data_IF_681697687179
#
_entry.id   IF_681697687179
#
_cell.length_a   1.000
_cell.length_b   1.000
_cell.length_c   1.000
_cell.angle_alpha   90.00
_cell.angle_beta   90.00
_cell.angle_gamma   90.00
#
_symmetry.space_group_name_H-M   'P 1'
#
loop_
_entity.id
_entity.type
_entity.pdbx_description
1 polymer ?
#
# COMPACT_ATOMS: atom_id res chain seq x y z
N UNK A 1 26.90 17.80 6.27
CA UNK A 1 26.97 17.30 7.60
C UNK A 1 28.40 17.82 8.53
N UNK A 2 27.95 18.41 9.70
CA UNK A 2 29.12 19.24 10.16
C UNK A 2 29.76 18.36 11.08
N UNK A 3 30.44 17.27 11.05
CA UNK A 3 31.04 16.38 11.88
C UNK A 3 31.44 16.86 13.46
N UNK A 4 30.28 16.26 14.62
CA UNK A 4 31.21 16.46 15.60
C UNK A 4 32.44 16.54 15.81
N UNK A 5 33.48 17.16 16.61
CA UNK A 5 34.50 17.21 17.00
C UNK A 5 34.60 16.88 18.88
N UNK A 6 33.71 15.46 18.62
CA UNK A 6 34.70 14.74 19.95
C UNK A 6 35.11 13.27 19.49
N UNK A 7 35.88 12.61 18.47
CA UNK A 7 36.18 11.72 18.35
C UNK A 7 37.66 11.66 17.75
N UNK A 8 38.46 10.74 19.24
CA UNK A 8 39.86 11.03 19.01
C UNK A 8 40.36 9.87 18.31
N UNK A 9 39.74 8.59 18.11
CA UNK A 9 40.23 7.22 17.38
C UNK A 9 38.71 6.39 17.38
N UNK A 10 38.62 5.63 16.15
CA UNK A 10 37.95 4.71 16.07
C UNK A 10 38.73 3.20 15.66
N UNK A 11 37.88 2.37 16.56
CA UNK A 11 38.42 1.42 16.74
C UNK A 11 37.66 0.11 16.49
N UNK A 12 37.77 -0.82 15.51
CA UNK A 12 37.15 -2.03 15.35
C UNK A 12 37.73 -3.16 15.96
N UNK A 13 36.84 -3.52 16.92
CA UNK A 13 37.18 -4.80 17.71
C UNK A 13 37.43 -6.09 16.51
N UNK A 14 38.53 -6.93 16.91
CA UNK A 14 38.35 -8.52 15.85
C UNK A 14 38.31 -9.48 16.86
N UNK A 15 38.15 -9.76 18.22
CA UNK A 15 38.39 -10.42 19.19
C UNK A 15 37.35 -11.75 18.40
N UNK A 16 37.34 -13.12 18.88
CA UNK A 16 36.19 -14.02 18.17
C UNK A 16 34.88 -13.93 19.56
N UNK A 17 34.76 -13.13 20.57
CA UNK A 17 33.82 -13.43 21.07
C UNK A 17 33.07 -12.31 20.95
N UNK A 18 31.52 -12.64 20.53
CA UNK A 18 30.88 -11.65 19.90
C UNK A 18 30.22 -10.99 21.11
N UNK A 19 30.14 -11.53 22.47
CA UNK A 19 29.69 -10.41 23.25
C UNK A 19 30.77 -9.17 23.59
N UNK A 20 31.96 -9.82 23.60
CA UNK A 20 33.56 -8.99 23.82
C UNK A 20 34.03 -8.70 22.65
N UNK A 21 33.79 -8.74 21.58
CA UNK A 21 34.77 -8.84 19.96
C UNK A 21 35.80 -7.46 20.25
N UNK A 22 35.70 -6.36 21.82
CA UNK A 22 37.10 -5.18 21.66
C UNK A 22 37.64 -5.58 22.89
N UNK A 23 37.46 -6.76 23.29
CA UNK A 23 38.11 -6.85 24.85
C UNK A 23 39.89 -7.08 25.08
N UNK A 24 40.55 -7.46 23.69
CA UNK A 24 42.17 -7.03 24.00
C UNK A 24 42.33 -5.67 23.72
N UNK A 25 41.70 -4.66 22.78
CA UNK A 25 41.42 -3.28 23.00
C UNK A 25 41.16 -2.39 24.16
N UNK A 26 40.09 -2.87 24.57
CA UNK A 26 39.83 -2.58 25.79
C UNK A 26 40.55 -2.19 26.58
N UNK A 27 41.32 -3.98 27.05
CA UNK A 27 42.64 -3.67 27.79
C UNK A 27 43.63 -2.88 27.62
N UNK A 28 43.57 -2.66 26.28
CA UNK A 28 44.69 -2.18 26.17
C UNK A 28 44.41 -0.67 26.24
N UNK A 29 43.36 -0.15 26.05
CA UNK A 29 43.07 1.38 26.23
C UNK A 29 42.62 1.57 27.31
N UNK A 30 42.09 1.00 28.39
CA UNK A 30 41.52 1.44 29.70
C UNK A 30 41.16 2.62 29.71
N UNK A 31 39.80 2.50 28.90
CA UNK A 31 38.65 3.81 29.46
C UNK A 31 38.46 3.55 30.74
N UNK A 32 37.71 4.73 31.48
CA UNK A 32 37.37 4.91 32.12
C UNK A 32 36.06 4.73 32.55
N UNK A 33 35.21 4.86 31.15
CA UNK A 33 33.63 4.48 31.05
C UNK A 33 33.68 3.41 29.68
N UNK A 34 32.45 2.84 30.21
CA UNK A 34 32.08 1.83 29.00
C UNK A 34 30.36 2.14 28.88
N UNK A 35 29.99 3.12 27.79
CA UNK A 35 28.79 3.23 28.06
C UNK A 35 27.69 2.27 26.79
N UNK A 36 26.73 1.74 27.04
CA UNK A 36 26.06 0.63 26.20
C UNK A 36 24.74 1.01 26.53
N UNK A 37 23.81 0.47 25.95
CA UNK A 37 22.58 0.74 25.92
C UNK A 37 21.49 -0.01 26.45
N UNK A 38 20.71 0.52 27.01
CA UNK A 38 19.62 -0.38 28.02
C UNK A 38 19.14 -2.01 27.66
N UNK A 39 19.44 -2.24 26.52
CA UNK A 39 19.18 -3.51 25.56
C UNK A 39 19.96 -4.46 25.62
N UNK A 40 21.16 -4.27 25.86
CA UNK A 40 22.74 -5.37 25.99
C UNK A 40 22.57 -6.71 26.59
N UNK A 41 22.60 -7.16 25.30
CA UNK A 41 22.42 -8.76 26.15
C UNK A 41 23.35 -9.13 27.03
N UNK A 42 24.76 -8.46 27.17
CA UNK A 42 25.79 -9.14 27.44
C UNK A 42 26.03 -7.83 28.67
N UNK A 43 25.44 -7.57 29.20
CA UNK A 43 25.34 -6.73 30.64
C UNK A 43 26.46 -7.16 31.68
N UNK A 44 26.52 -8.32 32.23
CA UNK A 44 27.00 -9.48 33.12
C UNK A 44 28.73 -9.60 32.65
N UNK A 45 28.83 -9.90 31.56
CA UNK A 45 29.74 -9.91 30.84
C UNK A 45 30.94 -8.86 30.84
N UNK A 46 30.37 -7.54 30.37
CA UNK A 46 30.65 -6.53 30.42
C UNK A 46 31.13 -5.81 31.53
N UNK A 47 30.21 -5.85 32.81
CA UNK A 47 30.38 -5.20 33.78
C UNK A 47 31.66 -5.72 34.63
N UNK A 48 31.79 -7.21 34.58
CA UNK A 48 32.51 -8.02 34.61
C UNK A 48 34.25 -7.13 33.97
N UNK A 49 34.27 -7.21 32.92
CA UNK A 49 35.36 -6.34 32.05
C UNK A 49 35.45 -4.81 32.54
N UNK A 50 34.69 -4.51 32.68
CA UNK A 50 34.73 -2.91 34.16
C UNK A 50 35.48 -3.24 34.97
N UNK A 51 34.87 -3.78 35.82
CA UNK A 51 35.82 -4.11 36.95
C UNK A 51 37.28 -4.82 36.74
N UNK A 52 37.45 -5.69 35.89
CA UNK A 52 38.42 -6.03 35.60
C UNK A 52 39.62 -5.25 35.22
N UNK A 53 39.16 -4.04 34.48
CA UNK A 53 40.19 -2.66 33.97
C UNK A 53 40.04 -1.87 34.52
N UNK A 54 39.19 -1.53 35.78
CA UNK A 54 38.91 -0.20 36.44
C UNK A 54 37.66 0.76 35.83
N UNK A 55 37.23 0.49 34.86
CA UNK A 55 36.24 1.20 33.75
C UNK A 55 34.85 1.32 34.93
N UNK A 56 34.10 2.46 34.71
CA UNK A 56 32.41 2.21 34.70
C UNK A 56 31.92 1.84 33.79
N UNK A 57 30.58 0.82 34.27
CA UNK A 57 30.07 1.06 33.18
C UNK A 57 28.68 2.05 33.40
N UNK A 58 28.15 2.01 32.06
CA UNK A 58 27.30 2.82 32.11
C UNK A 58 26.18 2.74 31.38
N UNK A 59 24.99 2.35 31.61
CA UNK A 59 24.21 2.18 30.73
C UNK A 59 22.57 3.23 30.85
N UNK A 60 23.02 3.75 28.95
CA UNK A 60 22.73 4.41 28.79
C UNK A 60 20.52 4.26 28.50
N UNK A 61 19.89 5.29 28.81
CA UNK A 61 18.26 5.00 28.49
C UNK A 61 17.84 5.12 27.16
N UNK A 62 17.39 4.12 26.68
CA UNK A 62 16.90 4.52 25.18
C UNK A 62 15.85 5.76 24.76
N UNK A 63 15.78 6.49 25.22
CA UNK A 63 14.72 7.65 25.12
C UNK A 63 15.02 8.23 23.32
N UNK A 64 14.80 7.14 22.04
CA UNK A 64 14.48 7.76 21.02
C UNK A 64 13.19 8.23 21.03
N UNK A 65 13.94 9.41 20.41
CA UNK A 65 12.66 10.88 20.22
C UNK A 65 12.00 10.34 18.84
N UNK A 66 12.76 9.44 18.37
CA UNK A 66 12.32 8.75 17.00
C UNK A 66 12.23 7.13 17.15
N UNK A 67 11.02 6.98 16.19
CA UNK A 67 10.44 5.01 16.00
C UNK A 67 11.25 4.79 15.37
N UNK A 68 12.12 3.05 16.10
CA UNK A 68 13.18 2.59 15.88
C UNK A 68 12.95 1.63 14.26
N UNK A 69 14.02 2.30 13.38
CA UNK A 69 13.59 1.44 12.19
C UNK A 69 14.34 -0.19 12.17
N UNK A 70 13.66 -1.04 11.88
CA UNK A 70 14.70 -2.55 12.06
C UNK A 70 15.26 -2.82 10.75
N UNK A 71 16.16 -3.35 10.72
CA UNK A 71 17.20 -3.63 9.59
C UNK A 71 16.38 -4.69 8.57
N UNK A 72 15.27 -4.79 8.71
CA UNK A 72 14.26 -5.36 7.58
C UNK A 72 13.47 -3.84 7.31
N UNK A 73 13.04 -2.91 7.93
CA UNK A 73 12.92 -1.17 7.17
C UNK A 73 14.35 -1.14 6.78
N UNK A 74 15.14 -1.11 6.62
CA UNK A 74 16.97 -0.61 5.74
C UNK A 74 16.86 -1.54 4.33
N UNK A 75 16.25 -2.64 4.99
CA UNK A 75 16.78 -3.67 3.13
C UNK A 75 15.31 -3.42 2.72
N UNK A 76 14.45 -2.95 3.10
CA UNK A 76 13.23 -2.60 2.15
C UNK A 76 13.44 -1.33 1.80
N UNK A 77 13.83 -0.15 2.32
CA UNK A 77 14.17 0.98 1.99
C UNK A 77 15.48 0.90 0.66
N UNK A 78 16.58 -0.15 0.64
CA UNK A 78 16.95 -0.68 -0.09
C UNK A 78 16.61 -1.34 -1.40
N UNK A 79 15.47 -1.89 -1.37
CA UNK A 79 14.28 -2.24 -2.63
C UNK A 79 14.07 -0.80 -3.25
N UNK A 80 14.56 -0.51 -4.38
CA UNK A 80 14.60 0.88 -5.45
C UNK A 80 12.75 0.95 -5.62
N UNK A 81 11.65 0.56 -5.33
CA UNK A 81 10.29 1.12 -5.92
C UNK A 81 10.58 2.59 -5.98
N UNK A 82 11.32 3.04 -7.04
CA UNK A 82 11.31 4.76 -7.59
C UNK A 82 9.73 4.99 -8.05
N UNK A 83 9.18 4.00 -8.53
CA UNK A 83 7.44 4.47 -8.95
C UNK A 83 6.15 3.37 -8.53
N UNK A 84 4.98 3.35 -8.34
CA UNK A 84 4.03 2.61 -7.92
C UNK A 84 3.02 3.05 -8.97
N UNK A 85 2.14 1.34 -9.45
CA UNK A 85 0.94 2.16 -9.85
C UNK A 85 -0.21 2.44 -9.11
N UNK A 86 -1.24 2.71 -9.38
CA UNK A 86 -2.55 3.06 -8.62
C UNK A 86 -3.47 1.90 -9.16
N UNK A 87 -4.17 2.28 -8.32
CA UNK A 87 -5.42 0.98 -8.59
C UNK A 87 -7.06 1.71 -8.98
N UNK A 88 -7.93 1.09 -9.51
CA UNK A 88 -8.83 1.22 -9.91
C UNK A 88 -10.12 -0.14 -9.12
N UNK A 89 -10.98 0.12 -8.80
CA UNK A 89 -11.84 -1.05 -8.49
C UNK A 89 -13.17 -1.51 -9.24
N UNK A 90 -13.26 -2.06 -10.06
CA UNK A 90 -14.36 -2.10 -11.31
C UNK A 90 -15.72 -3.23 -10.33
N UNK A 91 -15.43 -3.78 -9.47
CA UNK A 91 -16.86 -4.48 -8.70
C UNK A 91 -16.52 -5.16 -7.26
N UNK A 92 -17.44 -5.52 -6.37
CA UNK A 92 -16.77 -5.77 -4.86
C UNK A 92 -16.08 -4.94 -3.99
N UNK A 93 -16.38 -3.66 -4.31
CA UNK A 93 -15.61 -3.00 -3.07
C UNK A 93 -16.33 -3.34 -1.82
N UNK A 94 -15.42 -2.92 -1.20
CA UNK A 94 -16.02 -3.21 0.31
C UNK A 94 -15.96 -4.92 1.04
N UNK A 95 -15.89 -5.65 -0.35
CA UNK A 95 -15.95 -7.07 0.27
C UNK A 95 -14.02 -7.68 0.44
N UNK A 96 -13.69 -6.99 0.60
CA UNK A 96 -12.29 -7.23 0.61
C UNK A 96 -11.94 -6.29 2.72
N UNK A 97 -13.21 -5.86 3.33
CA UNK A 97 -12.96 -5.36 4.61
C UNK A 97 -13.62 -6.83 4.96
N UNK A 98 -12.38 -7.46 6.49
CA UNK A 98 -12.64 -8.60 7.15
C UNK A 98 -14.45 -8.64 7.37
N UNK A 99 -15.09 -7.59 7.92
CA UNK A 99 -16.11 -7.37 8.44
C UNK A 99 -17.34 -7.28 7.69
N UNK A 100 -17.01 -7.52 6.72
CA UNK A 100 -18.32 -7.10 5.43
C UNK A 100 -18.12 -8.51 4.20
N UNK A 101 -16.61 -8.95 4.22
CA UNK A 101 -16.68 -9.93 3.70
C UNK A 101 -18.00 -11.09 3.55
N UNK A 102 -17.70 -11.65 2.40
CA UNK A 102 -18.86 -12.88 2.17
C UNK A 102 -18.29 -14.31 1.33
N UNK A 103 -18.66 -14.97 1.78
CA UNK A 103 -18.03 -16.23 1.04
C UNK A 103 -18.48 -16.50 -0.10
N UNK A 104 -17.55 -16.87 -1.17
CA UNK A 104 -17.76 -17.24 -2.38
C UNK A 104 -18.16 -15.95 -3.15
N UNK A 105 -18.09 -14.57 -2.31
CA UNK A 105 -17.98 -13.32 -3.42
C UNK A 105 -16.50 -13.05 -3.68
N UNK A 106 -16.29 -11.74 -4.26
CA UNK A 106 -15.19 -11.57 -5.28
C UNK A 106 -14.63 -10.27 -5.38
N UNK A 107 -13.69 -9.48 -5.21
CA UNK A 107 -13.28 -8.70 -5.61
C UNK A 107 -12.25 -8.01 -6.89
N UNK A 108 -13.00 -7.14 -7.73
CA UNK A 108 -12.33 -7.19 -9.34
C UNK A 108 -11.90 -5.76 -9.15
N UNK A 109 -10.26 -5.59 -9.53
CA UNK A 109 -9.71 -4.18 -9.55
C UNK A 109 -8.21 -4.22 -10.59
N UNK A 110 -7.98 -3.14 -10.84
CA UNK A 110 -6.91 -3.26 -11.80
C UNK A 110 -6.04 -2.21 -11.51
N UNK A 111 -4.05 -2.25 -11.38
CA UNK A 111 -3.44 -1.75 -11.36
C UNK A 111 -3.45 -0.38 -12.84
N UNK A 112 -3.10 0.40 -12.74
CA UNK A 112 -3.47 1.49 -13.67
C UNK A 112 -2.19 2.88 -13.89
N UNK A 113 -1.74 2.85 -14.79
CA UNK A 113 -0.96 4.50 -15.29
C UNK A 113 -1.89 5.65 -15.51
N UNK A 114 -1.67 6.28 -15.38
CA UNK A 114 0.05 6.88 -15.17
C UNK A 114 0.75 6.70 -13.46
N UNK A 115 1.87 6.19 -13.28
CA UNK A 115 2.54 5.76 -12.15
C UNK A 115 2.56 7.21 -11.13
N UNK A 116 3.06 6.59 -10.16
CA UNK A 116 3.37 7.65 -9.26
C UNK A 116 4.60 7.61 -8.28
N UNK A 117 4.94 8.63 -7.85
CA UNK A 117 6.60 8.86 -7.35
C UNK A 117 6.75 9.74 -6.36
N UNK A 118 7.27 9.29 -5.24
CA UNK A 118 7.39 10.27 -4.05
C UNK A 118 7.82 12.07 -4.60
N UNK A 119 8.13 11.96 -5.79
CA UNK A 119 8.60 13.39 -6.54
C UNK A 119 7.47 13.91 -7.52
N UNK A 120 6.48 13.29 -7.99
CA UNK A 120 5.65 13.18 -8.88
C UNK A 120 4.35 12.50 -8.76
N UNK A 121 3.58 12.95 -7.95
CA UNK A 121 2.31 12.82 -8.23
C UNK A 121 0.72 13.23 -8.78
N UNK A 122 0.50 13.36 -10.05
CA UNK A 122 -0.41 13.48 -11.03
C UNK A 122 -1.69 13.58 -10.48
N UNK A 123 -2.00 12.71 -9.90
CA UNK A 123 -3.88 12.51 -9.25
C UNK A 123 -4.10 13.54 -7.90
N UNK A 124 -4.93 13.76 -7.86
CA UNK A 124 -5.52 14.38 -6.43
C UNK A 124 -5.38 13.63 -5.09
N UNK A 125 -5.02 14.20 -4.19
CA UNK A 125 -5.19 13.22 -2.60
C UNK A 125 -6.58 13.07 -2.15
N UNK A 126 -6.51 12.02 -1.36
CA UNK A 126 -7.90 11.50 -1.11
C UNK A 126 -8.94 11.23 -2.03
N UNK A 127 -8.43 10.65 -3.05
CA UNK A 127 -8.50 10.24 -4.31
C UNK A 127 -9.87 8.95 -4.70
N UNK A 128 -9.69 7.97 -4.02
CA UNK A 128 -10.23 6.43 -4.10
C UNK A 128 -9.57 5.90 -5.02
N UNK A 129 -7.93 6.10 -5.29
CA UNK A 129 -7.95 5.19 -6.76
C UNK A 129 -6.42 4.31 -5.41
N UNK A 130 -5.90 4.37 -4.38
CA UNK A 130 -5.43 3.66 -3.65
C UNK A 130 -4.20 3.92 -3.34
N UNK A 131 -4.09 5.53 -3.40
CA UNK A 131 -2.61 6.62 -3.12
C UNK A 131 -2.17 6.23 -1.39
N UNK A 132 -2.70 5.46 -0.51
CA UNK A 132 -2.13 5.33 0.85
C UNK A 132 -1.23 4.07 1.15
N UNK A 133 -1.87 3.24 -0.57
CA UNK A 133 -1.25 1.75 -0.37
C UNK A 133 -0.12 2.04 -1.26
N UNK A 134 -0.11 2.83 -2.40
CA UNK A 134 1.29 3.48 -3.06
C UNK A 134 2.15 4.14 -2.36
N UNK A 135 1.70 5.05 -1.83
CA UNK A 135 2.88 5.59 -0.73
C UNK A 135 3.10 5.11 0.28
N UNK A 136 2.77 3.97 1.25
CA UNK A 136 3.31 3.13 1.55
C UNK A 136 4.48 1.73 0.89
N UNK A 137 4.01 1.79 0.07
CA UNK A 137 5.04 1.10 -1.25
C UNK A 137 6.29 1.40 -1.61
N UNK A 138 6.03 3.03 -1.62
CA UNK A 138 7.37 4.10 -1.84
C UNK A 138 8.35 4.10 -1.09
N UNK A 139 7.90 3.87 0.33
CA UNK A 139 8.17 4.53 1.44
C UNK A 139 9.15 3.07 2.29
N UNK A 140 9.04 2.09 1.41
CA UNK A 140 9.25 0.78 2.05
C UNK A 140 9.04 0.21 3.02
N UNK A 141 7.61 0.27 3.24
CA UNK A 141 6.81 -0.22 4.60
C UNK A 141 5.97 -1.71 4.11
N UNK A 142 5.90 -2.45 4.54
CA UNK A 142 4.64 -3.39 4.53
C UNK A 142 3.62 -2.68 4.80
N UNK A 143 2.92 -2.59 2.81
CA UNK A 143 2.01 -2.07 2.97
C UNK A 143 0.49 -2.80 3.27
N UNK A 144 0.68 -4.47 2.92
CA UNK A 144 -0.69 -4.86 3.59
C UNK A 144 -0.87 -5.31 4.92
N UNK A 145 0.38 -5.28 5.99
CA UNK A 145 0.32 -5.42 6.96
C UNK A 145 -0.26 -4.30 8.09
N UNK A 146 0.26 -3.06 7.00
CA UNK A 146 -0.16 -1.85 8.04
C UNK A 146 -2.08 -1.54 7.62
N UNK A 147 -2.33 -2.00 6.74
CA UNK A 147 -3.82 -2.20 6.39
C UNK A 147 -4.65 -3.00 7.26
N UNK A 148 -4.08 -4.25 7.21
CA UNK A 148 -5.01 -5.08 8.02
C UNK A 148 -4.77 -4.65 9.40
N UNK A 149 -4.24 -4.29 9.92
CA UNK A 149 -4.62 -3.88 11.45
C UNK A 149 -5.36 -2.39 11.92
N UNK A 150 -6.29 -1.81 10.82
CA UNK A 150 -6.97 -0.73 11.06
C UNK A 150 -8.28 -0.63 10.22
N UNK A 151 -8.85 -2.02 10.49
CA UNK A 151 -10.09 -1.90 9.76
C UNK A 151 -10.56 -2.08 8.75
N UNK A 152 -9.45 -1.35 7.23
CA UNK A 152 -9.30 -1.02 6.36
C UNK A 152 -9.17 -1.99 5.35
N UNK A 153 -9.80 -1.88 4.34
CA UNK A 153 -10.09 -3.17 3.06
C UNK A 153 -8.43 -3.48 2.49
N UNK A 154 -8.00 -4.86 2.29
CA UNK A 154 -6.79 -4.81 1.87
C UNK A 154 -6.78 -4.65 0.66
N UNK A 155 -7.74 -4.52 -0.36
CA UNK A 155 -7.38 -4.41 -2.11
C UNK A 155 -6.26 -3.60 -2.11
N UNK A 156 -5.71 -2.45 -1.60
CA UNK A 156 -5.49 -1.45 -2.03
C UNK A 156 -3.95 -1.78 -2.75
N UNK A 157 -3.23 -2.22 -1.50
CA UNK A 157 -1.81 -3.10 -1.31
C UNK A 157 -1.40 -4.09 -2.27
N UNK A 158 -2.40 -4.95 -2.47
CA UNK A 158 -2.64 -6.16 -2.76
C UNK A 158 -2.75 -5.90 -4.38
N UNK A 159 -3.44 -5.02 -4.90
CA UNK A 159 -3.61 -4.96 -6.18
C UNK A 159 -2.38 -4.17 -6.65
N UNK A 160 -1.67 -2.91 -5.97
CA UNK A 160 -0.95 -2.49 -6.28
C UNK A 160 0.68 -3.13 -6.38
N UNK A 161 0.73 -4.22 -5.90
CA UNK A 161 1.66 -5.23 -5.45
C UNK A 161 1.90 -6.21 -6.56
N UNK A 162 0.75 -6.64 -6.68
CA UNK A 162 0.34 -7.92 -7.80
C UNK A 162 0.32 -7.15 -9.36
N UNK A 163 -0.17 -6.24 -9.61
CA UNK A 163 -0.28 -5.63 -11.02
C UNK A 163 -1.38 -6.22 -11.61
N UNK A 164 -1.70 -5.49 -12.61
CA UNK A 164 -2.74 -6.49 -13.87
C UNK A 164 -4.09 -6.12 -13.06
N UNK A 165 -5.25 -6.58 -14.15
CA UNK A 165 -6.21 -6.59 -14.19
C UNK A 165 -6.67 -8.29 -13.60
N UNK A 166 -7.08 -7.94 -11.61
CA UNK A 166 -6.97 -9.03 -10.90
C UNK A 166 -8.15 -9.41 -10.50
N UNK A 167 -8.79 -10.81 -10.24
CA UNK A 167 -9.91 -11.02 -9.24
C UNK A 167 -9.79 -11.72 -8.03
N UNK A 168 -9.83 -11.21 -6.78
CA UNK A 168 -9.62 -11.66 -5.81
C UNK A 168 -10.64 -12.21 -4.93
N UNK A 169 -10.38 -13.70 -4.26
CA UNK A 169 -11.66 -13.75 -3.02
C UNK A 169 -11.94 -13.23 -2.04
N UNK A 170 -13.16 -12.27 -1.53
CA UNK A 170 -13.79 -11.78 -0.53
C UNK A 170 -13.13 -12.69 1.00
N UNK A 171 -12.76 -12.27 1.82
CA UNK A 171 -12.18 -12.84 2.64
C UNK A 171 -11.22 -11.93 3.57
N UNK A 172 -10.76 -12.52 4.88
CA UNK A 172 -10.06 -11.72 5.79
C UNK A 172 -8.51 -11.72 5.03
N UNK A 173 -8.16 -11.97 4.10
CA UNK A 173 -7.14 -11.79 2.97
C UNK A 173 -7.10 -11.72 2.45
N UNK A 174 -6.22 -11.09 1.23
CA UNK A 174 -6.26 -11.10 -0.16
C UNK A 174 -5.69 -12.37 -0.87
N UNK A 175 -6.40 -13.26 -1.44
CA UNK A 175 -6.25 -14.51 -2.20
C UNK A 175 -6.74 -14.08 -3.81
N UNK A 176 -5.84 -14.37 -4.31
CA UNK A 176 -5.67 -14.31 -5.85
C UNK A 176 -6.45 -15.47 -6.26
N UNK A 177 -7.95 -15.03 -7.23
CA UNK A 177 -8.37 -15.90 -8.09
C UNK A 177 -7.93 -16.19 -9.53
N UNK A 178 -7.73 -15.47 -10.06
CA UNK A 178 -7.51 -14.66 -11.63
C UNK A 178 -7.08 -13.84 -11.45
N UNK A 179 -5.96 -13.80 -12.70
CA UNK A 179 -4.97 -12.68 -12.88
C UNK A 179 -4.86 -12.96 -14.74
N UNK A 180 -5.38 -11.57 -15.41
CA UNK A 180 -5.44 -11.50 -17.10
C UNK A 180 -5.24 -10.95 -17.63
N UNK A 181 -4.44 -10.56 -18.59
CA UNK A 181 -3.31 -9.55 -19.48
C UNK A 181 -5.22 -8.74 -19.57
N UNK A 182 -5.09 -7.31 -19.25
CA UNK A 182 -6.12 -6.59 -19.29
C UNK A 182 -5.62 -5.67 -21.07
N UNK A 183 -5.46 -6.68 -21.87
CA UNK A 183 -5.36 -4.93 -23.36
C UNK A 183 -6.80 -4.66 -23.53
N UNK A 184 -7.33 -5.70 -23.56
CA UNK A 184 -8.77 -5.40 -23.99
C UNK A 184 -9.21 -4.03 -23.69
N UNK A 185 -8.81 -3.66 -22.57
CA UNK A 185 -9.18 -2.20 -21.67
C UNK A 185 -8.30 -1.06 -22.08
N UNK A 186 -7.68 -1.38 -22.66
CA UNK A 186 -6.42 -0.31 -23.26
C UNK A 186 -7.10 1.00 -24.28
N UNK A 187 -6.99 2.40 -24.23
CA UNK A 187 -7.56 3.09 -24.57
C UNK A 187 -9.21 3.50 -23.89
N UNK A 188 -9.23 2.71 -22.52
CA UNK A 188 -11.51 2.72 -22.84
C UNK A 188 -11.16 3.22 -21.27
N UNK A 189 -10.29 3.47 -20.84
CA UNK A 189 -10.37 3.87 -19.38
C UNK A 189 -10.41 5.45 -19.13
N UNK A 190 -11.06 6.41 -18.07
CA UNK A 190 -10.88 7.29 -17.57
C UNK A 190 -10.45 7.62 -16.17
N UNK A 191 -10.40 8.42 -15.58
CA UNK A 191 -10.68 9.19 -14.43
C UNK A 191 -11.82 10.38 -14.58
N UNK A 192 -12.54 10.72 -13.63
CA UNK A 192 -13.16 11.96 -13.66
C UNK A 192 -13.43 12.72 -11.56
N UNK A 193 -12.29 13.85 -12.13
CA UNK A 193 -12.54 14.16 -10.66
C UNK A 193 -13.56 14.70 -10.20
N UNK A 194 -14.52 14.80 -8.98
CA UNK A 194 -15.56 14.81 -8.86
C UNK A 194 -15.65 16.38 -7.91
N UNK A 195 -14.46 16.97 -7.93
CA UNK A 195 -14.35 18.69 -7.35
C UNK A 195 -14.46 18.35 -5.49
N UNK A 196 -14.41 17.21 -5.40
CA UNK A 196 -15.13 16.32 -3.85
C UNK A 196 -14.10 15.62 -3.57
N UNK A 197 -13.43 15.95 -2.11
CA UNK A 197 -12.40 15.08 -1.43
C UNK A 197 -12.70 13.73 -0.94
N UNK A 198 -12.42 12.31 -0.93
CA UNK A 198 -13.37 11.42 -0.77
C UNK A 198 -13.06 10.98 0.89
N UNK A 199 -14.03 11.30 1.60
CA UNK A 199 -14.13 10.55 3.33
C UNK A 199 -14.71 9.41 3.04
N UNK A 200 -13.54 8.65 3.88
CA UNK A 200 -13.92 7.09 4.06
C UNK A 200 -14.62 6.78 5.56
N UNK A 201 -14.27 7.24 6.49
CA UNK A 201 -14.11 7.30 7.94
C UNK A 201 -15.70 7.23 8.77
N UNK A 202 -16.49 7.90 8.37
CA UNK A 202 -17.87 7.88 8.66
C UNK A 202 -19.07 6.84 7.96
N UNK A 203 -18.49 6.49 6.60
CA UNK A 203 -18.77 5.65 5.84
C UNK A 203 -19.25 4.30 6.18
N UNK A 204 -18.28 3.88 7.25
CA UNK A 204 -18.39 2.30 7.46
C UNK A 204 -19.82 1.78 7.91
N UNK A 205 -20.71 2.57 8.53
CA UNK A 205 -22.02 2.22 9.47
C UNK A 205 -23.18 2.45 8.57
N UNK A 206 -22.82 2.90 7.05
CA UNK A 206 -23.91 2.73 6.51
C UNK A 206 -24.57 1.22 5.67
N UNK A 207 -25.70 1.13 6.28
CA UNK A 207 -26.78 0.27 5.32
C UNK A 207 -26.40 0.35 3.39
N UNK A 208 -25.75 -0.82 3.46
CA UNK A 208 -25.17 -0.91 1.87
C UNK A 208 -26.30 -2.89 1.87
N UNK A 209 -26.27 -2.52 0.24
CA UNK A 209 -26.64 -3.84 -0.45
C UNK A 209 -25.59 -4.29 -0.53
N UNK A 210 -25.28 -5.81 0.01
CA UNK A 210 -24.21 -6.23 0.11
C UNK A 210 -24.14 -7.68 -0.99
N UNK A 211 -25.99 -7.72 -1.17
CA UNK A 211 -26.16 -8.66 -2.40
C UNK A 211 -26.36 -8.80 -3.41
N UNK A 212 -26.07 -6.97 -3.73
CA UNK A 212 -25.92 -6.40 -4.96
C UNK A 212 -24.61 -6.09 -5.86
N UNK A 213 -23.44 -5.84 -4.56
CA UNK A 213 -22.34 -5.83 -4.62
C UNK A 213 -21.48 -8.01 -5.09
N UNK A 214 -22.08 -8.47 -4.48
CA UNK A 214 -21.55 -9.63 -4.93
C UNK A 214 -22.02 -10.20 -5.64
N UNK A 215 -23.43 -9.41 -6.23
CA UNK A 215 -23.94 -10.15 -7.48
C UNK A 215 -23.03 -9.58 -8.85
N UNK A 216 -22.49 -8.40 -8.61
CA UNK A 216 -21.92 -7.41 -9.32
C UNK A 216 -20.78 -8.02 -9.55
N UNK A 217 -19.73 -8.48 -8.42
CA UNK A 217 -18.66 -9.08 -8.29
C UNK A 217 -18.53 -10.41 -8.62
N UNK A 218 -19.72 -11.52 -9.28
CA UNK A 218 -19.65 -12.16 -9.95
C UNK A 218 -19.61 -12.19 -11.09
N UNK A 219 -20.29 -11.21 -11.82
CA UNK A 219 -20.49 -10.63 -12.94
C UNK A 219 -18.94 -10.07 -13.38
N UNK A 220 -18.55 -9.02 -13.05
CA UNK A 220 -17.37 -8.67 -12.76
C UNK A 220 -16.23 -9.69 -13.10
N UNK A 221 -16.55 -10.76 -12.07
CA UNK A 221 -15.27 -11.75 -12.51
C UNK A 221 -15.56 -12.95 -13.92
N UNK A 222 -16.84 -13.48 -14.50
CA UNK A 222 -17.19 -13.58 -15.39
C UNK A 222 -16.15 -13.01 -16.67
N UNK A 223 -16.91 -11.73 -16.46
CA UNK A 223 -16.45 -10.35 -17.65
C UNK A 223 -14.68 -10.60 -17.78
N UNK A 224 -13.68 -10.65 -16.68
CA UNK A 224 -12.31 -10.92 -16.25
C UNK A 224 -12.00 -12.26 -17.24
N UNK A 225 -12.54 -13.16 -16.51
CA UNK A 225 -12.05 -14.29 -17.04
C UNK A 225 -12.72 -14.50 -19.12
N UNK A 226 -13.60 -13.99 -19.41
CA UNK A 226 -14.07 -13.87 -21.12
C UNK A 226 -13.54 -12.86 -21.80
N UNK A 227 -12.76 -11.44 -20.98
CA UNK A 227 -11.93 -10.80 -21.44
C UNK A 227 -13.37 -9.67 -22.12
N UNK A 228 -14.86 -9.69 -21.30
CA UNK A 228 -16.22 -9.13 -21.83
C UNK A 228 -16.00 -7.67 -21.26
N UNK A 229 -15.93 -6.96 -22.09
CA UNK A 229 -15.87 -5.31 -21.92
C UNK A 229 -17.97 -5.14 -21.41
N UNK A 230 -18.57 -5.38 -21.88
CA UNK A 230 -20.06 -5.27 -21.84
C UNK A 230 -20.12 -6.14 -20.13
N UNK A 231 -19.63 -7.04 -20.12
CA UNK A 231 -20.16 -7.69 -18.67
C UNK A 231 -19.26 -7.07 -17.79
N UNK A 232 -18.17 -6.53 -17.89
CA UNK A 232 -17.77 -5.21 -16.83
C UNK A 232 -18.18 -4.56 -16.84
N UNK A 233 -18.56 -3.71 -18.25
CA UNK A 233 -19.55 -2.21 -17.76
C UNK A 233 -20.91 -2.84 -17.02
N UNK A 234 -21.70 -3.96 -17.31
CA UNK A 234 -22.52 -4.02 -16.12
C UNK A 234 -22.31 -4.07 -14.61
N UNK A 235 -21.29 -4.79 -14.62
CA UNK A 235 -20.60 -4.87 -12.66
C UNK A 235 -20.05 -3.71 -12.61
N UNK A 236 -19.94 -3.22 -13.28
CA UNK A 236 -19.51 -1.71 -12.69
C UNK A 236 -20.72 -0.42 -12.48
N UNK A 237 -22.04 -0.36 -13.17
CA UNK A 237 -23.04 -0.26 -12.75
C UNK A 237 -23.67 -0.55 -11.99
N UNK A 238 -23.74 -2.06 -12.28
CA UNK A 238 -24.61 -2.59 -10.61
C UNK A 238 -23.71 -2.10 -9.02
N UNK A 239 -22.46 -1.58 -9.24
CA UNK A 239 -21.46 -1.31 -8.24
C UNK A 239 -22.08 0.90 -7.93
N UNK A 240 -22.08 0.75 -9.20
CA UNK A 240 -22.90 2.44 -9.09
C UNK A 240 -24.26 2.48 -8.86
N UNK A 241 -25.19 1.67 -8.76
CA UNK A 241 -26.30 1.83 -8.82
C UNK A 241 -26.32 1.46 -6.54
N UNK A 242 -25.82 0.40 -6.17
CA UNK A 242 -25.65 0.44 -4.65
C UNK A 242 -24.90 2.12 -4.19
N UNK A 243 -23.83 2.62 -4.48
CA UNK A 243 -23.26 3.72 -4.49
C UNK A 243 -24.59 5.00 -4.77
N UNK A 244 -25.32 5.14 -5.50
CA UNK A 244 -26.19 6.10 -5.58
C UNK A 244 -27.20 5.92 -4.39
N UNK A 245 -27.57 4.06 -4.06
CA UNK A 245 -28.67 3.94 -2.89
C UNK A 245 -28.14 4.75 -1.30
N UNK A 246 -26.47 4.79 -1.66
CA UNK A 246 -26.03 5.36 -0.32
C UNK A 246 -26.46 6.15 -0.05
N UNK A 247 -26.85 7.20 -1.20
CA UNK A 247 -26.68 8.60 -1.57
C UNK A 247 -25.93 9.84 -2.06
N UNK A 248 -24.88 8.96 -2.60
CA UNK A 248 -23.97 9.66 -3.37
C UNK A 248 -24.65 10.11 -4.58
N UNK A 249 -24.36 11.75 -5.12
CA UNK A 249 -24.62 12.05 -6.26
C UNK A 249 -24.45 11.60 -7.54
N UNK A 250 -25.61 11.77 -8.62
CA UNK A 250 -25.38 11.23 -9.69
C UNK A 250 -24.21 11.62 -10.47
N UNK A 251 -23.24 10.96 -11.38
CA UNK A 251 -22.12 10.66 -12.01
C UNK A 251 -22.71 11.77 -13.22
N UNK A 252 -21.56 13.15 -13.57
CA UNK A 252 -22.05 13.32 -15.20
C UNK A 252 -21.72 12.23 -16.36
N UNK A 253 -22.88 12.50 -17.43
CA UNK A 253 -22.39 11.29 -18.72
C UNK A 253 -21.67 12.18 -19.43
N UNK A 254 -21.19 11.63 -20.55
CA UNK A 254 -19.99 11.68 -21.64
C UNK A 254 -19.60 10.75 -22.65
N UNK A 255 -20.83 9.60 -22.68
CA UNK A 255 -20.65 8.85 -24.29
C UNK A 255 -20.14 7.15 -23.30
N UNK A 256 -19.86 6.94 -21.73
CA UNK A 256 -19.58 5.63 -21.39
C UNK A 256 -20.52 5.03 -21.69
N UNK A 257 -20.22 3.30 -21.69
CA UNK A 257 -20.77 2.25 -21.30
C UNK A 257 -21.01 2.11 -19.44
N UNK A 258 -19.90 2.45 -19.13
CA UNK A 258 -20.27 2.04 -17.51
C UNK A 258 -19.63 3.74 -16.48
N UNK A 259 -20.29 3.67 -15.78
CA UNK A 259 -19.31 4.74 -15.08
C UNK A 259 -19.52 4.08 -13.04
N UNK A 260 -18.44 4.37 -12.12
CA UNK A 260 -18.64 4.32 -10.77
C UNK A 260 -17.58 5.24 -10.11
N UNK A 261 -18.30 5.71 -8.55
CA UNK A 261 -17.08 6.25 -7.91
C UNK A 261 -15.95 5.29 -7.70
N UNK A 262 -14.72 5.71 -7.61
CA UNK A 262 -13.25 4.69 -7.19
C UNK A 262 -13.11 4.55 -5.06
N UNK A 263 -13.02 3.61 -5.00
CA UNK A 263 -12.68 3.40 -3.92
C UNK A 263 -14.23 3.78 -3.06
N UNK A 264 -14.24 3.63 -1.82
CA UNK A 264 -15.48 4.09 -0.84
C UNK A 264 -16.27 4.68 -1.15
N UNK A 265 -16.08 5.55 -2.67
CA UNK A 265 -17.23 6.96 -3.03
C UNK A 265 -17.47 7.76 -1.91
N UNK A 266 -18.19 8.58 -2.32
CA UNK A 266 -18.83 10.13 -2.04
C UNK A 266 -17.74 11.18 -2.01
N UNK A 267 -16.77 11.16 -2.95
CA UNK A 267 -16.04 11.74 -3.53
C UNK A 267 -15.01 11.53 -4.45
N UNK A 268 -14.00 12.14 -4.38
CA UNK A 268 -12.93 11.62 -5.23
C UNK A 268 -12.81 11.46 -6.67
N UNK A 269 -12.33 10.22 -7.59
CA UNK A 269 -12.16 9.80 -8.87
C UNK A 269 -13.38 9.23 -8.68
N UNK A 270 -14.04 9.40 -10.13
CA UNK A 270 -15.24 8.07 -10.62
C UNK A 270 -14.18 7.45 -11.84
N UNK A 271 -14.38 6.29 -12.12
CA UNK A 271 -13.82 5.53 -13.14
C UNK A 271 -14.81 5.46 -14.39
N UNK A 272 -14.69 5.51 -15.80
CA UNK A 272 -15.92 5.85 -16.81
C UNK A 272 -14.81 4.58 -17.18
N UNK A 273 -15.92 3.98 -18.26
CA UNK A 273 -15.50 2.51 -19.46
C UNK A 273 -16.16 2.99 -20.60
N UNK A 274 -15.38 2.94 -21.62
CA UNK A 274 -16.21 3.19 -22.97
C UNK A 274 -15.82 1.90 -23.70
N UNK A 275 -16.93 1.69 -24.80
CA UNK A 275 -16.93 0.66 -25.52
C UNK A 275 -15.78 0.71 -26.82
N UNK A 276 -15.49 2.00 -27.01
CA UNK A 276 -14.25 2.37 -27.69
C UNK A 276 -13.11 3.03 -27.27
N UNK A 277 -12.70 3.71 -27.77
CA UNK A 277 -11.49 4.91 -27.49
C UNK A 277 -11.93 5.72 -26.91
N UNK A 278 -11.71 6.35 -25.86
CA UNK A 278 -12.11 6.70 -25.04
C UNK A 278 -11.85 8.87 -25.72
N UNK A 279 -12.83 9.64 -25.44
CA UNK A 279 -12.66 10.39 -26.04
C UNK A 279 -11.81 11.60 -25.18
N UNK A 280 -11.05 12.07 -26.27
CA UNK A 280 -9.75 13.53 -25.84
C UNK A 280 -10.67 13.99 -25.15
N UNK A 281 -9.95 15.19 -24.28
CA UNK A 281 -10.46 16.30 -23.38
C UNK A 281 -9.79 16.18 -22.29
N UNK A 282 -9.77 17.39 -21.59
CA UNK A 282 -9.54 18.38 -20.30
C UNK A 282 -9.75 17.56 -19.02
N UNK A 283 -11.39 17.11 -18.88
CA UNK A 283 -12.11 17.03 -17.92
C UNK A 283 -11.82 15.46 -17.43
N UNK A 284 -11.26 15.01 -17.31
CA UNK A 284 -10.51 13.88 -17.21
C UNK A 284 -9.12 13.31 -17.47
N UNK A 285 -8.65 12.35 -16.60
CA UNK A 285 -7.32 11.82 -16.35
C UNK A 285 -7.15 10.34 -17.58
N UNK A 286 -6.97 10.36 -18.29
CA UNK A 286 -6.74 9.33 -18.97
C UNK A 286 -5.91 8.05 -18.57
N UNK A 287 -6.37 7.17 -18.60
CA UNK A 287 -5.52 6.02 -17.55
C UNK A 287 -5.14 4.00 -18.37
N UNK A 288 -4.39 3.92 -18.15
CA UNK A 288 -4.20 3.13 -18.56
C UNK A 288 -4.09 1.77 -17.91
N UNK A 289 -4.91 0.25 -18.39
CA UNK A 289 -4.10 -1.12 -17.44
C UNK A 289 -3.00 -1.11 -17.12
N UNK A 290 -2.02 -1.34 -16.07
CA UNK A 290 -0.60 -1.87 -15.78
C UNK A 290 -0.66 -2.95 -15.57
N UNK A 291 -0.01 -3.80 -16.15
CA UNK A 291 1.12 -5.26 -15.99
C UNK A 291 2.29 -4.85 -15.48
N UNK A 292 2.62 -5.48 -14.55
CA UNK A 292 3.98 -5.23 -14.36
C UNK A 292 4.70 -6.36 -14.82
N UNK A 293 6.19 -6.26 -15.69
CA UNK A 293 6.89 -6.47 -16.45
C UNK A 293 7.66 -7.32 -15.73
N UNK A 294 8.13 -8.61 -15.82
CA UNK A 294 9.01 -9.06 -15.01
C UNK A 294 10.09 -8.99 -16.30
N UNK A 295 11.86 -8.29 -14.81
CA UNK A 295 12.88 -7.90 -15.03
C UNK A 295 12.93 -9.01 -15.84
N UNK A 296 13.87 -8.05 -17.19
CA UNK A 296 14.58 -8.87 -18.77
C UNK A 296 16.00 -9.36 -18.61
#
# INVERSE_FOLDING_TARGET
LSALEPVDEVIVGSDPDPALNFRTEFSRIKPAILAVTQDDQYEDVKRTLCAEVGASYVSLPKSLGYEPVSTTEIRNKVSAVTEAPLRVDFAGGWLDVPRFSREGAYIVNCSITPKVSLSNWPYEQRSGVGGSGAWALLQGKDAVSAELGNLVGWQDPAVIMETGLCVWRSGPKPILDLKVNPDFLQGKMALFWTGVQHETRELANMERDYDLLVKGAAIGRRAVLSQDLNLLAEAVNLTHEVQLKEGMDPLPSFGEVAKKYCGSGHGGYAVYLFDHQRPEGTNWMAIEPYLGQFPS
#
